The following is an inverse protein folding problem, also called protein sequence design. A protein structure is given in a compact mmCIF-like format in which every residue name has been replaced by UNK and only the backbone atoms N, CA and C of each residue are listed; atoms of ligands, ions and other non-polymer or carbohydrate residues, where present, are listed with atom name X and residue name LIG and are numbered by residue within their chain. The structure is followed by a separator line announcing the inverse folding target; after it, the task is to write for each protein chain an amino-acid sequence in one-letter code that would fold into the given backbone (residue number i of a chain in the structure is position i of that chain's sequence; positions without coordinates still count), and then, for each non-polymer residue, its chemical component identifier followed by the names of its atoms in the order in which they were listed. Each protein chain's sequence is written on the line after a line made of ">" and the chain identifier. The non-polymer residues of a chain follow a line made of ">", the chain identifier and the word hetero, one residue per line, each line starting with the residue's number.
data_IF_132077003181
#
_entry.id   IF_132077003181
#
_cell.length_a   1.000
_cell.length_b   1.000
_cell.length_c   1.000
_cell.angle_alpha   90.00
_cell.angle_beta   90.00
_cell.angle_gamma   90.00
#
_symmetry.space_group_name_H-M   'P 1'
#
loop_
_entity.id
_entity.type
_entity.pdbx_description
1 polymer ?
#
# COMPACT_ATOMS: atom_id res chain seq x y z
N UNK A 1 62.50 28.27 -12.33
CA UNK A 1 61.40 28.66 -13.76
C UNK A 1 60.29 27.86 -12.39
N UNK A 2 59.01 28.55 -12.63
CA UNK A 2 57.89 28.20 -12.34
C UNK A 2 57.41 27.19 -10.95
N UNK A 3 56.69 28.21 -10.48
CA UNK A 3 55.80 27.81 -9.05
C UNK A 3 54.60 27.52 -9.46
N UNK A 4 53.49 26.57 -9.16
CA UNK A 4 52.61 26.51 -8.67
C UNK A 4 51.36 26.13 -7.71
N UNK A 5 50.72 26.01 -6.94
CA UNK A 5 49.91 25.70 -5.81
C UNK A 5 49.14 24.96 -5.75
N UNK A 6 48.78 24.21 -4.85
CA UNK A 6 47.82 22.96 -4.09
C UNK A 6 46.29 23.72 -4.16
N UNK A 7 45.84 23.26 -5.16
CA UNK A 7 44.25 23.63 -5.21
C UNK A 7 43.14 23.25 -3.96
N UNK A 8 42.76 23.83 -3.11
CA UNK A 8 41.93 23.59 -2.06
C UNK A 8 40.14 23.76 -3.04
N UNK A 9 39.82 22.75 -2.45
CA UNK A 9 38.61 22.23 -2.58
C UNK A 9 37.29 22.77 -1.56
N UNK A 10 36.66 23.61 -1.67
CA UNK A 10 36.17 24.28 -0.95
C UNK A 10 34.51 23.64 -0.43
N UNK A 11 34.52 22.92 0.76
CA UNK A 11 33.55 22.35 0.72
C UNK A 11 32.54 23.34 1.54
N UNK A 12 31.17 23.32 0.39
CA UNK A 12 30.04 24.41 1.06
C UNK A 12 29.31 23.25 1.52
N UNK A 13 29.19 23.77 2.98
CA UNK A 13 28.01 23.09 3.71
C UNK A 13 26.58 23.97 3.65
N UNK A 14 25.68 23.57 3.12
CA UNK A 14 24.57 23.75 2.94
C UNK A 14 23.47 23.46 4.28
N UNK A 15 23.06 24.44 5.35
CA UNK A 15 22.37 24.30 5.96
C UNK A 15 21.31 24.42 5.62
N UNK A 16 20.27 23.39 5.21
CA UNK A 16 18.85 23.53 5.26
C UNK A 16 18.49 24.03 6.36
N UNK A 17 18.27 24.74 6.46
CA UNK A 17 16.59 25.23 7.69
C UNK A 17 15.15 25.23 7.09
N UNK A 18 14.75 24.08 7.40
CA UNK A 18 13.03 24.41 7.42
C UNK A 18 12.45 24.74 8.40
N UNK A 19 12.20 26.20 8.98
CA UNK A 19 10.57 26.23 9.11
C UNK A 19 9.66 26.38 8.60
N UNK A 20 9.16 25.22 8.86
CA UNK A 20 7.71 24.95 8.55
C UNK A 20 6.30 26.20 9.28
N UNK A 21 6.10 27.30 9.03
CA UNK A 21 5.32 27.93 9.55
C UNK A 21 3.85 27.72 9.14
N UNK A 22 3.02 26.77 10.35
CA UNK A 22 1.83 26.16 9.96
C UNK A 22 0.73 27.81 10.04
N UNK A 23 0.41 27.55 8.90
CA UNK A 23 -0.71 29.15 8.06
C UNK A 23 -1.71 27.73 7.81
N UNK A 24 -2.59 27.99 8.68
CA UNK A 24 -4.59 27.43 8.65
C UNK A 24 -5.18 28.48 7.53
N UNK A 25 -5.77 28.22 6.19
CA UNK A 25 -6.31 29.12 5.22
C UNK A 25 -7.47 28.32 5.78
N UNK A 26 -8.65 29.32 6.33
CA UNK A 26 -9.91 29.04 6.22
C UNK A 26 -10.14 29.92 4.71
N UNK A 27 -10.77 29.94 3.72
CA UNK A 27 -11.48 30.88 3.16
C UNK A 27 -13.26 30.05 2.22
N UNK A 28 -14.44 30.41 2.61
CA UNK A 28 -15.62 29.64 1.60
C UNK A 28 -15.72 30.06 0.15
N UNK A 29 -16.49 29.80 0.01
CA UNK A 29 -16.92 29.68 -2.04
C UNK A 29 -16.98 30.94 -2.57
N UNK A 30 -16.31 31.22 -4.18
CA UNK A 30 -16.62 31.82 -5.20
C UNK A 30 -17.48 30.82 -5.72
N UNK A 31 -18.52 31.17 -6.49
CA UNK A 31 -19.46 30.87 -7.07
C UNK A 31 -18.74 31.45 -8.50
N UNK A 32 -18.76 30.80 -9.33
CA UNK A 32 -18.79 31.20 -11.06
C UNK A 32 -19.73 29.93 -11.80
N UNK A 33 -20.86 30.41 -12.50
CA UNK A 33 -21.79 29.79 -13.39
C UNK A 33 -21.27 30.32 -15.03
N UNK A 34 -20.95 28.89 -15.32
CA UNK A 34 -20.93 29.17 -16.60
C UNK A 34 -21.21 27.83 -17.54
N UNK A 35 -22.92 27.80 -17.76
CA UNK A 35 -23.86 26.83 -18.41
C UNK A 35 -23.35 26.52 -19.82
N UNK A 36 -22.99 25.69 -19.58
CA UNK A 36 -23.20 25.00 -21.28
C UNK A 36 -24.22 24.09 -21.58
N UNK A 37 -25.13 23.81 -22.24
CA UNK A 37 -26.27 22.85 -22.54
C UNK A 37 -25.71 22.05 -23.98
N UNK A 38 -25.62 20.71 -23.79
CA UNK A 38 -26.07 19.69 -25.56
C UNK A 38 -26.50 18.12 -24.53
N UNK A 39 -27.30 18.13 -25.59
CA UNK A 39 -28.18 16.86 -24.96
C UNK A 39 -27.64 15.54 -25.33
N UNK A 40 -28.31 14.53 -24.86
CA UNK A 40 -28.43 12.98 -24.94
C UNK A 40 -27.90 12.14 -25.83
N UNK A 41 -27.67 11.30 -24.94
CA UNK A 41 -27.62 9.69 -25.23
C UNK A 41 -25.93 8.72 -26.17
N UNK A 42 -25.78 7.79 -25.38
CA UNK A 42 -25.25 6.14 -25.45
C UNK A 42 -24.23 6.06 -26.26
N UNK A 43 -23.25 5.97 -26.00
CA UNK A 43 -22.74 4.26 -25.86
C UNK A 43 -21.49 3.58 -25.22
N UNK A 44 -21.73 3.01 -24.86
CA UNK A 44 -20.39 1.90 -24.32
C UNK A 44 -19.40 2.32 -24.51
N UNK A 45 -17.83 2.64 -23.41
CA UNK A 45 -16.44 1.48 -23.39
C UNK A 45 -16.18 1.82 -21.96
N UNK A 46 -15.66 0.77 -21.58
CA UNK A 46 -15.26 0.74 -19.79
C UNK A 46 -13.99 0.66 -20.11
N UNK A 47 -13.81 2.47 -19.10
CA UNK A 47 -12.03 2.49 -19.17
C UNK A 47 -11.90 2.62 -17.57
N UNK A 48 -11.29 1.64 -17.22
CA UNK A 48 -11.16 0.56 -16.15
C UNK A 48 -9.87 1.50 -15.01
N UNK A 49 -10.26 2.71 -14.91
CA UNK A 49 -8.99 3.68 -13.78
C UNK A 49 -9.74 3.48 -12.43
N UNK A 50 -9.05 2.75 -11.84
CA UNK A 50 -9.30 2.89 -10.34
C UNK A 50 -9.92 3.01 -9.16
N UNK A 51 -11.15 3.51 -9.79
CA UNK A 51 -12.65 3.79 -8.51
C UNK A 51 -13.08 2.59 -8.44
N UNK A 52 -13.13 1.37 -9.16
CA UNK A 52 -13.77 0.33 -8.90
C UNK A 52 -13.34 -0.76 -7.72
N UNK A 53 -11.80 -0.28 -7.24
CA UNK A 53 -11.50 -0.88 -6.25
C UNK A 53 -12.23 -0.38 -4.61
N UNK A 54 -12.76 0.98 -4.82
CA UNK A 54 -13.54 1.60 -3.55
C UNK A 54 -14.74 0.88 -4.01
N UNK A 55 -15.58 1.25 -5.08
CA UNK A 55 -17.32 1.36 -5.19
C UNK A 55 -17.71 -0.46 -5.54
N UNK A 56 -16.89 -1.49 -5.41
CA UNK A 56 -16.73 -2.59 -5.23
C UNK A 56 -17.20 -2.90 -3.38
N UNK A 57 -16.77 -1.65 -2.39
CA UNK A 57 -17.19 -1.76 -1.49
C UNK A 57 -18.65 -1.10 -0.86
N UNK A 58 -18.86 -0.47 -1.64
CA UNK A 58 -20.12 0.09 -1.61
C UNK A 58 -21.33 -0.81 -2.79
N UNK A 59 -21.70 -1.46 -3.08
CA UNK A 59 -22.09 -2.39 -3.94
C UNK A 59 -22.57 -3.24 -3.13
N UNK A 60 -21.91 -3.86 -2.32
CA UNK A 60 -22.35 -4.72 -1.55
C UNK A 60 -23.14 -4.39 -0.04
N UNK A 61 -24.08 -3.50 -0.43
CA UNK A 61 -25.05 -3.28 0.56
C UNK A 61 -26.05 -4.39 1.43
N UNK A 62 -25.41 -5.85 0.92
CA UNK A 62 -25.44 -6.52 1.77
C UNK A 62 -24.31 -7.10 2.65
N UNK A 63 -23.86 -6.67 3.18
CA UNK A 63 -23.26 -7.03 4.24
C UNK A 63 -23.85 -7.74 5.00
N UNK A 64 -24.22 -9.15 4.69
CA UNK A 64 -25.07 -10.11 5.26
C UNK A 64 -24.70 -10.43 6.45
N UNK A 65 -25.44 -10.20 7.41
CA UNK A 65 -25.25 -11.32 8.49
C UNK A 65 -23.40 -11.34 9.06
N UNK A 66 -22.86 -10.25 9.04
CA UNK A 66 -21.68 -10.36 9.96
C UNK A 66 -21.75 -9.35 11.12
N UNK A 67 -21.65 -9.87 12.41
CA UNK A 67 -21.67 -9.06 13.94
C UNK A 67 -20.85 -7.98 13.85
N UNK A 68 -21.10 -6.62 13.47
CA UNK A 68 -19.97 -5.25 13.50
C UNK A 68 -19.00 -5.67 14.67
N UNK A 69 -18.87 -6.17 16.16
CA UNK A 69 -18.31 -6.99 16.96
C UNK A 69 -16.85 -7.51 16.54
N UNK A 70 -17.44 -8.99 15.74
CA UNK A 70 -16.35 -9.46 14.69
C UNK A 70 -15.57 -9.38 13.94
N UNK A 71 -16.02 -7.85 13.53
CA UNK A 71 -15.22 -6.69 12.06
C UNK A 71 -14.30 -6.51 13.14
N UNK A 72 -14.38 -5.39 14.04
CA UNK A 72 -13.85 -4.19 14.65
C UNK A 72 -12.65 -5.23 15.13
N UNK A 73 -13.11 -6.75 16.01
CA UNK A 73 -12.23 -7.31 17.07
C UNK A 73 -11.12 -8.12 16.02
N UNK A 74 -11.97 -8.67 14.44
CA UNK A 74 -11.17 -9.16 13.81
C UNK A 74 -10.10 -8.60 13.14
N UNK A 75 -10.61 -7.44 12.70
CA UNK A 75 -9.59 -6.33 12.36
C UNK A 75 -8.60 -5.63 12.86
N UNK A 76 -9.20 -5.65 14.27
CA UNK A 76 -7.76 -5.33 15.27
C UNK A 76 -7.08 -6.57 15.58
N UNK A 77 -7.31 -7.55 15.75
CA UNK A 77 -6.71 -9.00 16.06
C UNK A 77 -5.63 -9.03 14.94
N UNK A 78 -5.80 -8.87 13.41
CA UNK A 78 -5.08 -8.94 12.14
C UNK A 78 -4.30 -7.86 12.52
N UNK A 79 -4.33 -6.32 12.62
CA UNK A 79 -3.81 -5.47 12.79
C UNK A 79 -2.63 -5.17 13.76
N UNK A 80 -2.99 -5.84 15.00
CA UNK A 80 -2.06 -6.65 16.09
C UNK A 80 -0.88 -7.76 16.36
N UNK A 81 -1.33 -8.45 14.88
CA UNK A 81 -0.46 -9.53 14.93
C UNK A 81 0.55 -8.95 13.23
N UNK A 82 -0.15 -8.20 12.42
CA UNK A 82 0.47 -8.16 11.05
C UNK A 82 1.30 -7.03 10.96
N UNK A 83 1.49 -5.62 12.15
CA UNK A 83 1.94 -4.34 12.14
C UNK A 83 2.67 -4.28 11.61
N UNK A 84 3.59 -4.54 12.28
CA UNK A 84 5.33 -4.64 12.38
C UNK A 84 5.49 -5.17 10.97
N UNK A 85 4.54 -6.23 10.59
CA UNK A 85 4.82 -6.97 8.87
C UNK A 85 4.68 -5.76 7.98
N UNK A 86 4.02 -4.75 8.03
CA UNK A 86 3.82 -3.67 6.84
C UNK A 86 5.20 -2.89 6.80
N UNK A 87 5.57 -2.52 7.91
CA UNK A 87 6.46 -1.46 7.84
C UNK A 87 8.01 -2.44 7.45
N UNK A 88 7.90 -4.04 7.81
CA UNK A 88 9.43 -4.60 7.49
C UNK A 88 9.20 -5.03 5.97
N UNK A 89 7.95 -5.51 5.40
CA UNK A 89 7.73 -5.42 4.33
C UNK A 89 8.40 -4.18 3.03
N UNK A 90 7.93 -3.50 3.76
CA UNK A 90 8.19 -1.90 2.64
C UNK A 90 9.82 -2.04 2.81
N UNK A 91 10.27 -1.65 3.98
CA UNK A 91 11.58 -1.77 4.19
C UNK A 91 12.78 -2.76 3.18
N UNK A 92 11.98 -4.01 3.31
CA UNK A 92 12.80 -4.84 2.59
C UNK A 92 12.46 -4.90 0.92
N UNK A 93 11.16 -4.36 0.81
CA UNK A 93 11.16 -3.98 -0.91
C UNK A 93 12.34 -2.91 -1.18
N UNK A 94 12.10 -1.89 -0.51
CA UNK A 94 13.35 -0.87 -0.89
C UNK A 94 14.82 -1.12 -0.48
N UNK A 95 15.24 -2.25 0.84
CA UNK A 95 16.56 -2.94 -0.12
C UNK A 95 16.64 -3.48 -1.02
N UNK A 96 15.57 -4.55 -2.01
CA UNK A 96 15.99 -5.09 -2.37
C UNK A 96 15.70 -4.05 -3.79
N UNK A 97 15.03 -3.49 -4.03
CA UNK A 97 15.29 -2.36 -5.51
C UNK A 97 16.24 -1.80 -5.24
N UNK A 98 17.05 -1.00 -4.09
CA UNK A 98 18.57 -0.81 -3.92
C UNK A 98 19.54 -1.41 -4.20
N UNK A 99 19.69 -2.27 -4.00
CA UNK A 99 20.67 -4.02 -4.01
C UNK A 99 20.59 -4.22 -5.65
N UNK A 100 19.47 -4.33 -6.42
CA UNK A 100 19.64 -4.48 -7.64
C UNK A 100 19.95 -2.92 -8.40
N UNK A 101 19.55 -1.85 -7.94
CA UNK A 101 19.99 -0.60 -8.70
C UNK A 101 21.73 -0.28 -8.62
N UNK A 102 22.09 -0.99 -7.21
CA UNK A 102 23.40 -0.89 -7.28
C UNK A 102 24.18 -1.97 -7.80
N UNK A 103 23.65 -3.11 -8.17
CA UNK A 103 24.45 -4.09 -8.93
C UNK A 103 24.93 -4.53 -7.55
N UNK A 104 24.55 -4.31 -6.25
CA UNK A 104 25.32 -5.17 -5.32
C UNK A 104 24.88 -6.60 -4.67
N UNK A 105 25.82 -7.54 -5.19
CA UNK A 105 25.22 -8.96 -4.90
C UNK A 105 25.46 -9.37 -3.78
N UNK A 106 26.33 -8.63 -2.65
CA UNK A 106 26.17 -8.77 -0.87
C UNK A 106 24.86 -8.38 -0.51
N UNK A 107 24.10 -6.95 -1.01
CA UNK A 107 22.96 -6.43 -0.59
C UNK A 107 22.22 -7.31 -1.23
N UNK A 108 22.22 -7.37 -2.69
CA UNK A 108 20.98 -8.18 -2.75
C UNK A 108 20.76 -9.42 -2.24
N UNK A 109 21.82 -10.29 -1.62
CA UNK A 109 21.96 -11.70 -0.75
C UNK A 109 21.03 -11.54 0.54
N UNK A 110 21.18 -10.39 1.11
CA UNK A 110 21.44 -9.89 2.65
C UNK A 110 19.41 -9.80 2.64
N UNK A 111 19.04 -8.59 1.23
CA UNK A 111 17.85 -8.23 0.90
C UNK A 111 17.16 -9.24 0.96
N UNK A 112 17.37 -10.06 0.33
CA UNK A 112 16.53 -11.47 -0.25
C UNK A 112 16.50 -12.43 0.88
N UNK A 113 17.61 -12.53 1.66
CA UNK A 113 17.39 -13.38 2.83
C UNK A 113 15.99 -12.41 4.06
N UNK A 114 16.61 -11.60 3.79
CA UNK A 114 15.21 -11.02 5.35
C UNK A 114 14.23 -11.14 4.68
N UNK A 115 13.79 -10.53 3.33
CA UNK A 115 12.28 -10.67 2.90
C UNK A 115 11.85 -11.94 2.92
N UNK A 116 12.37 -13.12 2.12
CA UNK A 116 12.12 -14.64 2.52
C UNK A 116 11.60 -14.87 4.33
N UNK A 117 12.35 -14.12 4.65
CA UNK A 117 11.92 -14.97 6.11
C UNK A 117 10.75 -13.62 7.01
N UNK A 118 11.05 -12.39 6.48
CA UNK A 118 9.65 -11.82 6.99
C UNK A 118 8.16 -12.12 6.07
N UNK A 119 8.46 -12.63 5.22
CA UNK A 119 7.34 -13.07 4.43
C UNK A 119 6.73 -13.93 5.03
N UNK A 120 7.66 -15.67 5.06
CA UNK A 120 7.14 -16.66 5.93
C UNK A 120 6.38 -16.50 7.48
N UNK A 121 7.11 -15.58 8.24
CA UNK A 121 6.94 -14.87 9.31
C UNK A 121 5.25 -14.41 9.47
N UNK A 122 5.47 -13.66 8.47
CA UNK A 122 3.49 -12.80 7.91
C UNK A 122 2.86 -14.39 7.61
N UNK A 123 3.49 -15.17 6.69
CA UNK A 123 2.52 -15.86 6.27
C UNK A 123 1.99 -16.98 7.03
N UNK A 124 2.79 -17.71 8.11
CA UNK A 124 2.56 -18.12 10.13
C UNK A 124 1.48 -17.78 10.61
N UNK A 125 1.82 -16.00 10.36
CA UNK A 125 0.87 -15.19 11.45
C UNK A 125 -0.89 -14.89 10.68
N UNK A 126 -0.79 -14.98 9.40
CA UNK A 126 -2.17 -14.80 8.74
C UNK A 126 -2.47 -16.60 8.76
N UNK A 127 -1.62 -17.69 9.06
CA UNK A 127 -2.50 -18.81 9.42
C UNK A 127 -3.11 -19.00 10.42
N UNK A 128 -2.44 -18.46 11.32
CA UNK A 128 -2.62 -18.87 12.69
C UNK A 128 -4.11 -17.63 13.06
N UNK A 129 -4.34 -16.66 12.47
CA UNK A 129 -5.50 -16.09 12.77
C UNK A 129 -6.82 -16.77 12.90
N UNK A 130 -7.46 -17.29 13.46
CA UNK A 130 -9.00 -17.37 13.50
C UNK A 130 -9.89 -16.37 13.94
N UNK A 131 -10.26 -15.54 12.44
CA UNK A 131 -11.42 -14.93 12.07
C UNK A 131 -13.21 -15.55 12.53
N UNK A 132 -13.89 -14.47 12.77
CA UNK A 132 -14.80 -15.17 12.44
C UNK A 132 -16.03 -14.19 11.31
N UNK A 133 -15.33 -12.65 11.23
CA UNK A 133 -16.02 -12.09 9.90
C UNK A 133 -15.63 -12.27 8.67
N UNK A 134 -16.33 -12.61 7.44
CA UNK A 134 -16.16 -13.67 6.23
C UNK A 134 -15.54 -12.08 5.46
N UNK A 135 -15.90 -10.67 5.59
CA UNK A 135 -14.98 -9.34 5.07
C UNK A 135 -13.67 -9.59 5.46
N UNK A 136 -13.06 -9.72 6.78
CA UNK A 136 -11.66 -9.77 7.13
C UNK A 136 -10.81 -10.86 6.73
N UNK A 137 -11.92 -12.20 6.72
CA UNK A 137 -11.68 -13.22 6.23
C UNK A 137 -10.96 -12.95 4.78
N UNK A 138 -11.02 -12.76 3.94
CA UNK A 138 -11.36 -12.32 2.52
C UNK A 138 -10.23 -11.43 2.13
N UNK A 139 -10.20 -10.53 3.70
CA UNK A 139 -8.55 -9.74 3.31
C UNK A 139 -7.64 -10.43 3.55
N UNK A 140 -7.62 -11.57 4.73
CA UNK A 140 -6.51 -12.53 4.75
C UNK A 140 -6.51 -13.40 4.21
N UNK A 141 -6.98 -13.40 3.04
CA UNK A 141 -6.93 -14.60 2.19
C UNK A 141 -6.00 -13.83 1.15
N UNK A 142 -6.71 -12.52 0.41
CA UNK A 142 -6.08 -11.49 0.02
C UNK A 142 -4.88 -11.18 0.35
N UNK A 143 -4.49 -11.30 1.08
CA UNK A 143 -2.74 -10.83 2.19
C UNK A 143 -2.29 -12.20 1.86
N UNK A 144 -2.65 -13.73 2.29
CA UNK A 144 -1.66 -14.63 1.84
C UNK A 144 -1.57 -14.75 0.28
N UNK A 145 -2.62 -14.52 -0.04
CA UNK A 145 -2.26 -14.92 -2.34
C UNK A 145 -1.10 -13.95 -2.51
N UNK A 146 -1.06 -12.59 -2.01
CA UNK A 146 -0.08 -11.98 -2.44
C UNK A 146 1.37 -12.00 -1.58
N UNK A 147 0.74 -12.60 -0.61
CA UNK A 147 2.71 -13.12 0.17
C UNK A 147 3.13 -13.99 -0.21
N UNK A 148 2.23 -15.65 -0.68
CA UNK A 148 2.62 -16.11 -1.79
C UNK A 148 3.04 -16.24 -2.61
N UNK A 149 2.83 -15.33 -3.78
CA UNK A 149 3.20 -14.90 -4.25
C UNK A 149 4.93 -13.90 -4.72
N UNK A 150 4.72 -13.17 -3.27
CA UNK A 150 6.49 -13.01 -3.17
C UNK A 150 7.38 -14.02 -3.11
N UNK A 151 6.87 -14.85 -2.16
CA UNK A 151 7.36 -16.13 -1.90
C UNK A 151 8.05 -17.00 -2.73
N UNK A 152 7.24 -17.40 -4.03
CA UNK A 152 7.13 -18.01 -5.16
C UNK A 152 8.57 -17.20 -5.98
N UNK A 153 8.72 -16.03 -5.90
CA UNK A 153 9.64 -15.01 -6.40
C UNK A 153 11.58 -15.85 -6.82
N UNK A 154 11.81 -15.76 -7.97
CA UNK A 154 13.07 -16.77 -8.46
C UNK A 154 13.82 -16.13 -7.71
N UNK A 155 14.20 -15.11 -7.05
CA UNK A 155 15.16 -14.44 -6.79
C UNK A 155 15.30 -14.82 -4.84
N UNK A 156 13.90 -15.28 -4.27
CA UNK A 156 14.34 -16.13 -3.08
C UNK A 156 14.43 -17.58 -3.49
N UNK A 157 14.37 -18.15 -4.27
CA UNK A 157 15.19 -19.48 -4.31
C UNK A 157 16.43 -19.74 -5.02
N UNK A 158 17.88 -18.33 -5.15
CA UNK A 158 18.27 -18.56 -5.78
C UNK A 158 18.86 -18.20 -7.11
N UNK A 159 17.99 -17.88 -7.87
CA UNK A 159 17.57 -17.73 -9.10
C UNK A 159 18.27 -16.27 -9.61
N UNK A 160 19.24 -16.57 -9.71
CA UNK A 160 20.37 -14.92 -10.10
C UNK A 160 20.30 -13.92 -11.26
N UNK A 161 19.59 -14.94 -12.02
CA UNK A 161 18.89 -13.92 -13.40
C UNK A 161 18.09 -12.99 -13.39
N UNK A 162 18.60 -11.22 -12.56
CA UNK A 162 17.77 -10.11 -12.31
C UNK A 162 17.14 -9.74 -13.30
N UNK A 163 17.67 -10.05 -14.66
CA UNK A 163 17.07 -9.74 -15.80
C UNK A 163 15.87 -10.30 -16.59
N UNK A 164 15.49 -11.68 -15.85
CA UNK A 164 14.24 -12.38 -15.68
C UNK A 164 13.10 -12.07 -14.59
N UNK A 165 13.30 -10.87 -13.74
CA UNK A 165 12.56 -10.23 -12.88
C UNK A 165 11.65 -9.61 -13.30
N UNK A 166 9.97 -9.75 -13.44
CA UNK A 166 9.26 -8.43 -13.45
C UNK A 166 8.92 -7.94 -11.90
N UNK A 167 9.52 -6.87 -12.46
CA UNK A 167 9.82 -5.86 -10.83
C UNK A 167 8.44 -5.05 -10.91
N UNK A 168 7.29 -4.71 -11.81
CA UNK A 168 6.29 -4.37 -11.79
C UNK A 168 5.50 -5.70 -11.24
N UNK A 169 5.19 -6.71 -11.91
CA UNK A 169 4.48 -7.73 -10.54
C UNK A 169 5.02 -7.79 -9.42
N UNK A 170 6.26 -7.72 -8.82
CA UNK A 170 6.65 -7.36 -7.77
C UNK A 170 5.90 -6.44 -6.95
N UNK A 171 6.39 -5.53 -7.41
CA UNK A 171 5.84 -4.01 -6.75
C UNK A 171 4.29 -4.25 -6.83
N UNK A 172 3.14 -5.04 -7.87
CA UNK A 172 1.82 -4.89 -7.15
C UNK A 172 1.74 -5.67 -6.38
N UNK A 173 2.33 -6.72 -6.18
CA UNK A 173 1.80 -7.76 -4.78
C UNK A 173 2.31 -6.74 -3.55
N UNK A 174 3.15 -6.07 -3.30
CA UNK A 174 3.54 -5.01 -2.51
C UNK A 174 2.65 -4.28 -2.02
N UNK A 175 1.79 -3.48 -3.21
CA UNK A 175 0.94 -2.72 -3.38
C UNK A 175 -0.49 -2.96 -2.36
N UNK A 176 -0.48 -4.47 -3.49
CA UNK A 176 -1.82 -5.04 -2.91
C UNK A 176 -1.76 -5.31 -1.32
N UNK A 177 -0.85 -5.88 -0.74
CA UNK A 177 -0.45 -6.01 0.77
C UNK A 177 -1.23 -4.71 1.49
N UNK A 178 -0.29 -3.66 0.74
CA UNK A 178 -1.03 -2.50 1.17
C UNK A 178 -2.23 -2.01 1.58
N UNK A 179 -2.64 -1.91 -0.11
CA UNK A 179 -4.30 -1.69 0.09
C UNK A 179 -5.40 -2.88 0.60
N UNK A 180 -5.05 -3.91 0.80
CA UNK A 180 -5.44 -4.68 1.50
C UNK A 180 -5.51 -4.06 3.22
N UNK A 181 -4.26 -3.87 3.64
CA UNK A 181 -4.26 -3.41 5.42
C UNK A 181 -5.04 -1.83 4.83
N UNK A 182 -4.95 -1.06 4.28
CA UNK A 182 -5.96 0.47 4.29
C UNK A 182 -7.69 -0.43 3.87
N UNK A 183 -7.68 -1.53 3.40
CA UNK A 183 -9.46 -1.85 3.41
C UNK A 183 -9.53 -2.51 4.87
N UNK A 184 -9.13 -2.85 5.66
CA UNK A 184 -9.07 -2.98 6.93
C UNK A 184 -9.33 -1.97 8.22
N UNK A 185 -8.36 -0.99 7.98
CA UNK A 185 -8.75 0.54 8.35
C UNK A 185 -10.53 1.02 7.72
N UNK A 186 -10.47 0.91 6.86
CA UNK A 186 -12.02 1.56 6.15
C UNK A 186 -13.04 0.38 6.55
N UNK A 187 -13.21 -0.71 6.82
CA UNK A 187 -13.85 -1.55 7.37
C UNK A 187 -14.11 -1.19 8.96
N UNK A 188 -12.87 -0.62 9.50
CA UNK A 188 -14.02 0.10 11.14
C UNK A 188 -14.27 1.02 11.09
N UNK A 189 -13.98 2.15 9.72
CA UNK A 189 -14.57 3.23 9.63
C UNK A 189 -16.25 3.84 9.03
N UNK A 190 -15.82 2.76 7.80
CA UNK A 190 -17.54 2.63 7.17
C UNK A 190 -18.03 1.49 7.24
N UNK A 191 -18.68 1.56 9.02
CA UNK A 191 -20.36 1.83 8.70
C UNK A 191 -20.68 3.04 9.42
N UNK A 192 -21.49 3.96 8.22
CA UNK A 192 -22.22 4.63 8.83
C UNK A 192 -23.85 4.63 8.18
N UNK A 193 -24.07 4.02 9.31
CA UNK A 193 -25.68 3.69 9.57
C UNK A 193 -25.90 4.59 8.52
N UNK A 194 -26.66 4.41 7.33
CA UNK A 194 -28.09 4.84 6.69
C UNK A 194 -29.21 5.16 7.83
N UNK A 195 -29.12 6.15 8.29
CA UNK A 195 -30.36 6.86 9.21
C UNK A 195 -30.17 8.42 8.78
N UNK A 196 -30.20 8.79 7.78
CA UNK A 196 -30.78 10.10 7.75
C UNK A 196 -32.68 10.35 6.96
N UNK A 197 -32.86 9.73 8.25
CA UNK A 197 -34.80 10.04 7.95
C UNK A 197 -35.22 11.03 7.09
N UNK A 198 -35.77 10.53 5.95
CA UNK A 198 -36.60 11.84 5.13
C UNK A 198 -37.52 12.00 6.00
N UNK A 199 -37.81 13.38 5.78
CA UNK A 199 -39.01 14.24 6.87
C UNK A 199 -40.10 14.02 5.44
N UNK A 200 -41.19 13.78 6.32
CA UNK A 200 -42.55 13.78 5.49
C UNK A 200 -43.22 15.29 5.12
#
# INVERSE_FOLDING_TARGET
>A
MLKYRPISAILSAAALISTIALVGCDQPPQKNEQAQQYTEQEQNTPSSTEQDALSNIADNQNLSHGNMFNIIRDVAQLQLKTDDYTALLQNSQSQLEQAIQNQNVQQLKESTAKLKQELHALHDVLLSLQLKSTEVDQIRQSLLSANQQLLNLPLLHGQQDISQLDFEKIAAQFNKIQVDMLKLAALVLGNPTSEADQPN
#
